data_IF_435676062124
#
_entry.id   IF_435676062124
#
_cell.length_a   1.000
_cell.length_b   1.000
_cell.length_c   1.000
_cell.angle_alpha   90.00
_cell.angle_beta   90.00
_cell.angle_gamma   90.00
#
_symmetry.space_group_name_H-M   'P 1'
#
loop_
_entity.id
_entity.type
_entity.pdbx_description
1 polymer ?
2 non-polymer ?
3 water ?
#
# COMPACT_ATOMS: atom_id res chain seq x y z
N UNK A 12 -8.26 -16.86 -13.71
CA UNK A 12 -8.22 -15.43 -13.40
C UNK A 12 -7.78 -15.16 -11.97
N UNK A 13 -7.24 -13.96 -11.75
CA UNK A 13 -6.77 -13.52 -10.43
C UNK A 13 -7.61 -12.35 -9.93
N UNK A 14 -8.17 -12.49 -8.73
CA UNK A 14 -9.10 -11.50 -8.20
C UNK A 14 -8.46 -10.58 -7.14
N UNK A 15 -8.93 -9.34 -7.10
CA UNK A 15 -8.49 -8.38 -6.09
C UNK A 15 -9.71 -7.76 -5.40
N UNK A 16 -9.65 -7.61 -4.08
CA UNK A 16 -10.76 -7.03 -3.32
C UNK A 16 -10.33 -5.94 -2.38
N UNK A 17 -10.92 -4.76 -2.51
CA UNK A 17 -10.62 -3.73 -1.53
C UNK A 17 -11.44 -4.06 -0.28
N UNK A 18 -10.78 -4.35 0.82
CA UNK A 18 -11.49 -4.75 2.03
C UNK A 18 -11.62 -3.58 2.99
N UNK A 19 -10.76 -2.58 2.83
CA UNK A 19 -10.88 -1.37 3.63
C UNK A 19 -10.35 -0.16 2.87
N UNK A 20 -11.07 0.95 3.00
CA UNK A 20 -10.73 2.20 2.31
C UNK A 20 -11.57 3.31 2.90
N UNK A 21 -11.24 4.54 2.58
CA UNK A 21 -11.97 5.66 3.13
C UNK A 21 -13.40 5.78 2.57
N UNK A 22 -13.60 5.31 1.34
CA UNK A 22 -14.93 5.29 0.70
C UNK A 22 -15.50 3.89 0.67
N UNK A 23 -16.76 3.76 0.28
CA UNK A 23 -17.41 2.45 0.26
C UNK A 23 -18.67 2.45 -0.60
N UNK A 24 -18.97 1.30 -1.19
CA UNK A 24 -20.22 1.12 -1.90
C UNK A 24 -21.24 0.67 -0.87
N UNK A 25 -22.53 0.87 -1.18
CA UNK A 25 -23.61 0.49 -0.26
C UNK A 25 -23.45 -0.93 0.28
N UNK A 26 -23.38 -1.05 1.60
CA UNK A 26 -23.30 -2.36 2.23
C UNK A 26 -21.97 -2.55 2.93
N UNK A 27 -20.94 -1.91 2.40
CA UNK A 27 -19.59 -2.05 2.91
C UNK A 27 -19.20 -0.91 3.82
N UNK A 28 -18.47 -1.22 4.87
CA UNK A 28 -18.05 -0.22 5.83
C UNK A 28 -16.76 0.43 5.38
N UNK A 29 -16.49 1.62 5.89
CA UNK A 29 -15.30 2.36 5.50
C UNK A 29 -14.66 3.03 6.70
N UNK A 30 -13.34 3.10 6.68
CA UNK A 30 -12.65 3.92 7.65
C UNK A 30 -11.42 4.51 6.99
N UNK A 31 -10.74 5.40 7.70
CA UNK A 31 -9.44 5.86 7.28
C UNK A 31 -8.44 4.73 7.50
N UNK A 32 -8.17 3.98 6.43
CA UNK A 32 -7.15 2.97 6.42
C UNK A 32 -7.26 2.22 5.12
N UNK A 33 -6.29 1.36 4.84
CA UNK A 33 -6.28 0.63 3.58
C UNK A 33 -6.08 -0.87 3.83
N UNK A 34 -6.81 -1.70 3.09
CA UNK A 34 -6.59 -3.15 3.09
C UNK A 34 -7.16 -3.70 1.82
N UNK A 35 -6.38 -4.52 1.12
CA UNK A 35 -6.80 -5.09 -0.14
C UNK A 35 -6.34 -6.54 -0.22
N UNK A 36 -7.28 -7.42 -0.54
CA UNK A 36 -7.00 -8.83 -0.75
C UNK A 36 -6.58 -9.04 -2.20
N UNK A 37 -5.40 -9.61 -2.39
CA UNK A 37 -4.84 -9.78 -3.72
C UNK A 37 -4.57 -11.24 -3.97
N UNK A 38 -5.51 -11.91 -4.61
CA UNK A 38 -5.41 -13.34 -4.82
C UNK A 38 -5.24 -14.00 -3.48
N UNK A 39 -4.06 -14.54 -3.23
CA UNK A 39 -3.84 -15.40 -2.07
C UNK A 39 -3.09 -14.71 -0.93
N UNK A 40 -3.03 -13.40 -0.96
CA UNK A 40 -2.25 -12.68 0.04
C UNK A 40 -3.01 -11.41 0.43
N UNK A 41 -2.99 -11.03 1.71
CA UNK A 41 -3.67 -9.81 2.12
C UNK A 41 -2.69 -8.68 2.31
N UNK A 42 -2.92 -7.57 1.61
CA UNK A 42 -2.05 -6.39 1.65
C UNK A 42 -2.66 -5.36 2.58
N UNK A 43 -2.04 -5.16 3.73
CA UNK A 43 -2.53 -4.25 4.76
C UNK A 43 -3.86 -4.69 5.41
N UNK A 44 -4.21 -4.06 6.51
CA UNK A 44 -5.33 -4.51 7.31
C UNK A 44 -6.15 -3.39 7.96
N UNK A 45 -6.07 -2.17 7.45
CA UNK A 45 -6.84 -1.06 7.98
C UNK A 45 -6.49 -0.61 9.40
N UNK A 46 -7.40 0.14 10.01
CA UNK A 46 -7.25 0.66 11.37
C UNK A 46 -7.85 -0.32 12.39
N UNK A 47 -9.02 -0.84 12.07
CA UNK A 47 -9.73 -1.77 12.97
C UNK A 47 -10.19 -3.01 12.22
N UNK A 48 -11.40 -3.48 12.53
CA UNK A 48 -11.87 -4.75 11.98
C UNK A 48 -12.74 -4.57 10.76
N UNK A 49 -12.80 -3.35 10.24
CA UNK A 49 -13.55 -3.08 9.02
C UNK A 49 -13.20 -4.05 7.89
N UNK A 50 -11.93 -4.32 7.67
CA UNK A 50 -11.54 -5.27 6.64
C UNK A 50 -12.20 -6.65 6.83
N UNK A 51 -12.31 -7.12 8.07
CA UNK A 51 -12.90 -8.42 8.36
C UNK A 51 -14.38 -8.45 8.11
N UNK A 52 -15.03 -7.36 8.48
CA UNK A 52 -16.48 -7.27 8.36
C UNK A 52 -16.85 -7.23 6.90
N UNK A 53 -16.08 -6.48 6.11
CA UNK A 53 -16.26 -6.47 4.66
C UNK A 53 -15.99 -7.82 4.04
N UNK A 54 -14.94 -8.49 4.52
CA UNK A 54 -14.62 -9.83 4.06
C UNK A 54 -15.76 -10.82 4.36
N UNK A 55 -16.31 -10.77 5.57
CA UNK A 55 -17.46 -11.60 5.90
C UNK A 55 -18.65 -11.27 5.02
N UNK A 56 -18.84 -9.99 4.72
CA UNK A 56 -19.90 -9.57 3.81
C UNK A 56 -19.75 -10.26 2.46
N UNK A 57 -18.50 -10.52 2.05
CA UNK A 57 -18.25 -11.20 0.77
C UNK A 57 -18.06 -12.70 0.98
N UNK A 58 -18.19 -13.16 2.22
CA UNK A 58 -18.06 -14.56 2.53
C UNK A 58 -16.68 -15.09 2.19
N UNK A 59 -15.66 -14.25 2.34
CA UNK A 59 -14.27 -14.62 2.08
C UNK A 59 -13.49 -15.01 3.34
N UNK A 60 -12.73 -16.09 3.22
CA UNK A 60 -11.76 -16.48 4.23
C UNK A 60 -10.43 -15.80 3.92
N UNK A 61 -9.83 -15.13 4.90
CA UNK A 61 -8.56 -14.46 4.63
C UNK A 61 -7.42 -15.46 4.66
N UNK A 62 -6.37 -15.18 3.89
CA UNK A 62 -5.28 -16.14 3.72
C UNK A 62 -4.30 -16.06 4.88
N UNK A 63 -3.38 -16.99 4.89
CA UNK A 63 -2.39 -17.07 5.94
C UNK A 63 -1.51 -15.83 5.94
N UNK A 64 -1.15 -15.34 4.76
CA UNK A 64 -0.11 -14.33 4.62
C UNK A 64 -0.67 -12.92 4.55
N UNK A 65 -0.21 -12.09 5.48
CA UNK A 65 -0.56 -10.69 5.49
C UNK A 65 0.70 -9.84 5.33
N UNK A 66 0.71 -8.97 4.34
CA UNK A 66 1.87 -8.11 4.06
C UNK A 66 1.59 -6.72 4.56
N UNK A 67 2.58 -6.10 5.16
CA UNK A 67 2.42 -4.77 5.72
C UNK A 67 3.27 -3.76 4.95
N UNK A 68 2.60 -2.79 4.33
CA UNK A 68 3.30 -1.80 3.50
C UNK A 68 4.17 -0.86 4.32
N UNK A 69 3.71 -0.52 5.52
CA UNK A 69 4.49 0.28 6.44
C UNK A 69 3.81 0.28 7.82
N UNK A 70 4.57 0.62 8.86
CA UNK A 70 4.04 0.51 10.22
C UNK A 70 3.21 1.66 10.75
N UNK A 71 2.34 2.24 9.93
CA UNK A 71 1.34 3.18 10.42
C UNK A 71 0.09 2.47 10.93
N UNK A 72 -0.58 3.09 11.90
CA UNK A 72 -1.79 2.56 12.55
C UNK A 72 -2.91 2.19 11.56
N UNK A 73 -3.11 3.00 10.52
CA UNK A 73 -4.19 2.78 9.57
C UNK A 73 -3.88 1.67 8.56
N UNK A 74 -2.72 1.04 8.69
CA UNK A 74 -2.33 -0.06 7.79
C UNK A 74 -2.07 -1.33 8.55
N UNK A 75 -1.57 -1.20 9.77
CA UNK A 75 -1.21 -2.36 10.57
C UNK A 75 -2.21 -2.62 11.71
N UNK A 76 -3.24 -1.79 11.81
CA UNK A 76 -4.12 -1.82 12.97
C UNK A 76 -5.05 -3.01 13.07
N UNK A 77 -5.58 -3.45 11.94
CA UNK A 77 -6.49 -4.58 11.95
C UNK A 77 -5.79 -5.89 12.28
N UNK A 78 -4.47 -5.85 12.38
CA UNK A 78 -3.73 -7.04 12.81
C UNK A 78 -4.09 -7.39 14.25
N UNK A 79 -4.58 -6.41 14.97
CA UNK A 79 -5.04 -6.61 16.33
C UNK A 79 -6.25 -7.52 16.37
N UNK A 80 -6.80 -7.82 15.20
CA UNK A 80 -8.00 -8.63 15.10
C UNK A 80 -7.72 -9.98 14.46
N UNK A 81 -6.43 -10.25 14.19
CA UNK A 81 -6.03 -11.52 13.61
C UNK A 81 -5.08 -12.27 14.55
N UNK A 82 -5.11 -13.60 14.44
CA UNK A 82 -4.18 -14.47 15.13
C UNK A 82 -3.66 -15.50 14.13
N UNK A 83 -2.42 -15.93 14.34
CA UNK A 83 -1.86 -17.03 13.57
C UNK A 83 -1.48 -16.72 12.14
N UNK A 84 -1.56 -15.46 11.76
CA UNK A 84 -1.13 -15.06 10.43
C UNK A 84 0.38 -15.00 10.38
N UNK A 85 0.93 -15.07 9.18
CA UNK A 85 2.34 -14.84 8.94
C UNK A 85 2.44 -13.42 8.41
N UNK A 86 3.00 -12.53 9.23
CA UNK A 86 3.01 -11.11 8.91
C UNK A 86 4.34 -10.71 8.33
N UNK A 87 4.32 -10.27 7.08
CA UNK A 87 5.52 -9.87 6.38
C UNK A 87 5.74 -8.38 6.54
N UNK A 88 6.72 -8.01 7.37
CA UNK A 88 7.04 -6.62 7.59
C UNK A 88 8.54 -6.37 7.56
N UNK A 89 8.92 -5.13 7.28
CA UNK A 89 10.32 -4.72 7.37
C UNK A 89 10.73 -4.50 8.83
N UNK A 90 11.94 -4.91 9.19
CA UNK A 90 12.43 -4.72 10.55
C UNK A 90 12.11 -3.32 11.07
N UNK A 91 12.22 -2.32 10.21
CA UNK A 91 12.09 -0.94 10.67
C UNK A 91 10.63 -0.48 10.83
N UNK A 92 9.69 -1.33 10.44
CA UNK A 92 8.29 -1.08 10.76
C UNK A 92 8.06 -1.08 12.28
N UNK A 93 8.99 -1.63 13.04
CA UNK A 93 8.83 -1.74 14.48
C UNK A 93 9.06 -0.42 15.20
N UNK A 94 9.87 0.46 14.62
CA UNK A 94 10.15 1.77 15.22
C UNK A 94 8.85 2.52 15.38
N UNK A 95 8.75 3.32 16.42
CA UNK A 95 7.47 3.92 16.77
C UNK A 95 7.25 5.21 16.02
N UNK A 96 6.21 5.23 15.19
CA UNK A 96 6.00 6.32 14.26
C UNK A 96 5.16 7.43 14.84
N UNK A 97 5.58 8.66 14.60
CA UNK A 97 4.82 9.84 15.00
C UNK A 97 4.45 10.67 13.80
N UNK A 98 3.33 11.37 13.92
CA UNK A 98 2.90 12.25 12.86
C UNK A 98 2.61 13.60 13.48
N UNK A 99 3.61 14.47 13.48
CA UNK A 99 3.57 15.64 14.31
C UNK A 99 3.88 15.14 15.71
N UNK A 100 3.04 15.53 16.66
CA UNK A 100 3.19 15.09 18.04
C UNK A 100 2.24 13.91 18.32
N UNK A 101 1.56 13.43 17.29
CA UNK A 101 0.59 12.36 17.44
C UNK A 101 1.18 11.01 17.16
N UNK A 102 1.07 10.10 18.12
CA UNK A 102 1.54 8.75 17.92
C UNK A 102 0.75 8.08 16.81
N UNK A 103 1.46 7.55 15.82
CA UNK A 103 0.83 6.89 14.68
C UNK A 103 1.38 5.49 14.41
N UNK A 104 2.00 4.88 15.40
CA UNK A 104 2.59 3.59 15.17
C UNK A 104 1.61 2.45 15.35
N UNK A 105 2.15 1.24 15.35
CA UNK A 105 1.36 0.04 15.56
C UNK A 105 1.83 -0.72 16.80
N UNK A 106 0.93 -1.50 17.39
CA UNK A 106 1.25 -2.23 18.61
C UNK A 106 1.85 -3.57 18.26
N UNK A 107 3.15 -3.57 17.94
CA UNK A 107 3.82 -4.78 17.49
C UNK A 107 3.99 -5.80 18.59
N UNK A 108 4.02 -5.34 19.84
CA UNK A 108 4.18 -6.26 20.96
C UNK A 108 3.02 -7.21 21.00
N UNK A 109 1.84 -6.67 20.76
CA UNK A 109 0.62 -7.46 20.77
C UNK A 109 0.50 -8.25 19.48
N UNK A 110 0.79 -7.60 18.37
CA UNK A 110 0.63 -8.21 17.06
C UNK A 110 1.50 -9.44 16.92
N UNK A 111 2.72 -9.36 17.43
CA UNK A 111 3.70 -10.45 17.29
C UNK A 111 3.54 -11.52 18.39
N UNK A 112 2.70 -11.21 19.37
CA UNK A 112 2.27 -12.18 20.36
C UNK A 112 1.33 -13.19 19.73
N UNK A 113 0.29 -12.69 19.06
CA UNK A 113 -0.76 -13.49 18.47
C UNK A 113 -0.46 -14.00 17.08
N UNK A 114 0.49 -13.34 16.43
CA UNK A 114 0.90 -13.66 15.08
C UNK A 114 2.39 -13.95 15.00
N UNK A 115 2.85 -14.20 13.80
CA UNK A 115 4.21 -14.64 13.54
C UNK A 115 4.82 -13.68 12.53
N UNK A 116 5.93 -13.07 12.91
CA UNK A 116 6.60 -12.10 12.08
C UNK A 116 7.53 -12.74 11.06
N UNK A 117 7.45 -12.28 9.82
CA UNK A 117 8.42 -12.65 8.82
C UNK A 117 9.08 -11.34 8.40
N UNK A 118 10.32 -11.18 8.79
CA UNK A 118 11.03 -9.92 8.58
C UNK A 118 11.70 -9.82 7.22
N UNK A 119 11.38 -8.75 6.51
CA UNK A 119 11.82 -8.56 5.15
C UNK A 119 13.05 -7.65 5.16
N UNK A 120 14.18 -8.16 4.68
CA UNK A 120 15.44 -7.42 4.70
C UNK A 120 15.95 -7.04 3.31
N UNK A 121 15.77 -7.93 2.34
CA UNK A 121 16.24 -7.71 0.97
C UNK A 121 15.55 -6.53 0.25
N UNK A 122 16.16 -6.08 -0.84
CA UNK A 122 15.55 -5.08 -1.72
C UNK A 122 14.38 -5.72 -2.47
N UNK A 123 14.57 -6.97 -2.90
CA UNK A 123 13.52 -7.73 -3.58
C UNK A 123 13.35 -9.06 -2.88
N UNK A 124 12.11 -9.37 -2.48
CA UNK A 124 11.82 -10.60 -1.79
C UNK A 124 10.69 -11.32 -2.50
N UNK A 125 10.92 -12.56 -2.91
CA UNK A 125 9.84 -13.33 -3.53
C UNK A 125 8.91 -13.95 -2.49
N UNK A 126 7.62 -13.75 -2.65
CA UNK A 126 6.64 -14.21 -1.68
C UNK A 126 6.12 -15.57 -2.07
N UNK A 127 5.50 -15.61 -3.24
CA UNK A 127 4.98 -16.83 -3.80
C UNK A 127 5.19 -16.73 -5.29
N UNK A 128 4.44 -17.51 -6.06
CA UNK A 128 4.66 -17.49 -7.49
C UNK A 128 4.26 -16.13 -8.07
N UNK A 129 5.25 -15.49 -8.69
CA UNK A 129 5.00 -14.28 -9.46
C UNK A 129 4.66 -13.09 -8.57
N UNK A 130 4.84 -13.26 -7.27
CA UNK A 130 4.61 -12.17 -6.32
C UNK A 130 5.91 -11.79 -5.63
N UNK A 131 6.15 -10.49 -5.50
CA UNK A 131 7.38 -9.95 -4.92
C UNK A 131 7.10 -8.74 -4.05
N UNK A 132 7.89 -8.59 -2.99
CA UNK A 132 7.87 -7.37 -2.22
C UNK A 132 9.11 -6.58 -2.55
N UNK A 133 8.92 -5.30 -2.84
CA UNK A 133 10.03 -4.40 -3.08
C UNK A 133 10.19 -3.43 -1.92
N UNK A 134 11.43 -3.27 -1.47
CA UNK A 134 11.72 -2.50 -0.28
C UNK A 134 11.63 -1.01 -0.52
N UNK A 135 12.07 -0.21 0.46
CA UNK A 135 11.93 1.24 0.40
C UNK A 135 12.44 1.77 -0.93
N UNK A 136 11.62 2.56 -1.61
CA UNK A 136 11.98 3.13 -2.90
C UNK A 136 13.10 4.15 -2.77
N UNK A 137 13.92 4.22 -3.80
CA UNK A 137 14.96 5.23 -3.90
C UNK A 137 14.30 6.60 -4.03
N UNK A 138 14.64 7.52 -3.13
CA UNK A 138 14.00 8.84 -3.12
C UNK A 138 14.43 9.78 -4.24
N UNK A 139 15.50 9.42 -4.96
CA UNK A 139 16.05 10.27 -6.02
C UNK A 139 16.04 11.77 -5.71
N UNK A 140 16.50 12.14 -4.51
CA UNK A 140 16.58 13.54 -4.13
C UNK A 140 15.32 14.12 -3.49
N UNK A 141 14.20 13.39 -3.58
CA UNK A 141 12.96 13.79 -2.91
C UNK A 141 12.92 13.29 -1.48
N UNK A 142 12.09 13.91 -0.65
CA UNK A 142 11.91 13.48 0.73
C UNK A 142 10.42 13.49 1.04
N UNK A 143 9.98 12.56 1.90
CA UNK A 143 8.54 12.37 2.12
C UNK A 143 7.85 13.67 2.51
N UNK A 144 6.63 13.91 2.03
CA UNK A 144 5.90 15.11 2.40
C UNK A 144 5.19 14.85 3.71
N UNK A 145 4.90 15.91 4.45
CA UNK A 145 4.26 15.76 5.74
C UNK A 145 5.16 16.03 6.92
N UNK A 146 4.66 15.73 8.10
CA UNK A 146 5.35 16.04 9.34
C UNK A 146 5.67 14.78 10.11
N UNK A 147 6.25 13.81 9.43
CA UNK A 147 6.46 12.49 10.00
C UNK A 147 7.76 12.35 10.80
N UNK A 148 7.66 11.70 11.96
CA UNK A 148 8.83 11.39 12.75
C UNK A 148 8.85 9.92 13.13
N UNK A 149 9.99 9.46 13.59
CA UNK A 149 10.10 8.09 14.05
C UNK A 149 11.04 8.05 15.26
N UNK A 150 10.84 7.09 16.15
CA UNK A 150 11.60 7.02 17.38
C UNK A 150 12.21 5.65 17.53
N UNK A 151 13.54 5.61 17.50
CA UNK A 151 14.27 4.38 17.74
C UNK A 151 15.10 4.54 19.00
N UNK A 152 14.67 3.89 20.08
CA UNK A 152 15.35 3.93 21.38
C UNK A 152 15.05 5.18 22.22
N UNK A 153 14.01 5.93 21.84
CA UNK A 153 13.71 7.17 22.53
C UNK A 153 14.42 8.31 21.84
N UNK A 154 14.97 8.02 20.67
CA UNK A 154 15.63 9.00 19.83
C UNK A 154 14.74 9.40 18.67
N UNK A 155 14.31 10.66 18.67
CA UNK A 155 13.31 11.15 17.73
C UNK A 155 13.96 11.73 16.47
N UNK A 156 13.89 10.99 15.38
CA UNK A 156 14.40 11.48 14.10
C UNK A 156 13.26 11.73 13.15
N UNK A 157 13.55 12.37 12.02
CA UNK A 157 12.57 12.50 10.96
C UNK A 157 12.36 11.12 10.31
N UNK A 158 11.18 10.86 9.77
CA UNK A 158 10.86 9.51 9.26
C UNK A 158 11.00 9.45 7.75
N UNK A 159 11.91 8.60 7.24
CA UNK A 159 12.09 8.45 5.80
C UNK A 159 11.43 7.18 5.27
N UNK A 160 10.79 6.45 6.17
CA UNK A 160 10.01 5.28 5.80
C UNK A 160 10.86 4.16 5.24
N UNK A 161 11.93 3.86 5.95
CA UNK A 161 12.80 2.75 5.62
C UNK A 161 12.03 1.43 5.75
N UNK A 162 10.82 1.51 6.28
CA UNK A 162 9.96 0.34 6.47
C UNK A 162 9.00 0.08 5.32
N UNK A 163 8.89 1.02 4.39
CA UNK A 163 7.90 0.96 3.31
C UNK A 163 8.23 -0.09 2.27
N UNK A 164 7.23 -0.90 1.92
CA UNK A 164 7.41 -1.93 0.91
C UNK A 164 6.19 -2.04 0.03
N UNK A 165 6.39 -2.61 -1.15
CA UNK A 165 5.37 -2.57 -2.18
C UNK A 165 5.25 -3.94 -2.80
N UNK A 166 4.02 -4.33 -3.10
CA UNK A 166 3.78 -5.63 -3.69
C UNK A 166 3.77 -5.53 -5.21
N UNK A 167 4.45 -6.46 -5.86
CA UNK A 167 4.39 -6.57 -7.31
C UNK A 167 3.93 -7.98 -7.67
N UNK A 168 2.84 -8.04 -8.45
CA UNK A 168 2.31 -9.29 -8.93
C UNK A 168 2.58 -9.33 -10.43
N UNK A 169 3.27 -10.37 -10.86
CA UNK A 169 3.65 -10.54 -12.26
C UNK A 169 2.56 -11.34 -12.98
N UNK A 170 1.95 -10.67 -13.94
CA UNK A 170 0.76 -11.14 -14.66
C UNK A 170 1.16 -11.31 -16.13
N UNK A 171 0.45 -12.15 -16.89
CA UNK A 171 0.81 -12.34 -18.29
C UNK A 171 0.63 -11.04 -19.08
N UNK A 172 -0.19 -10.14 -18.54
CA UNK A 172 -0.52 -8.85 -19.14
C UNK A 172 0.42 -7.73 -18.69
N UNK A 173 1.32 -8.04 -17.76
CA UNK A 173 2.21 -7.05 -17.18
C UNK A 173 2.18 -7.13 -15.68
N UNK A 174 2.67 -6.08 -15.02
CA UNK A 174 2.78 -6.11 -13.57
C UNK A 174 1.59 -5.45 -12.92
N UNK A 175 1.12 -6.00 -11.81
CA UNK A 175 0.18 -5.28 -10.99
C UNK A 175 0.88 -4.85 -9.71
N UNK A 176 0.77 -3.56 -9.39
CA UNK A 176 1.51 -2.98 -8.29
C UNK A 176 0.53 -2.51 -7.23
N UNK A 177 0.75 -2.95 -5.99
CA UNK A 177 -0.13 -2.58 -4.89
C UNK A 177 0.65 -1.88 -3.80
N UNK A 178 0.21 -0.67 -3.47
CA UNK A 178 0.95 0.18 -2.57
C UNK A 178 0.00 0.69 -1.51
N UNK A 179 0.51 0.92 -0.31
CA UNK A 179 -0.31 1.34 0.81
C UNK A 179 -0.44 2.84 0.83
N UNK A 180 0.67 3.55 1.00
CA UNK A 180 0.60 5.00 1.07
C UNK A 180 1.62 5.72 0.18
N UNK A 181 2.67 5.02 -0.22
CA UNK A 181 3.70 5.60 -1.08
C UNK A 181 4.35 6.83 -0.48
N UNK A 182 4.93 6.71 0.70
CA UNK A 182 5.54 7.86 1.36
C UNK A 182 6.84 8.26 0.68
N UNK A 183 7.50 7.29 0.08
CA UNK A 183 8.76 7.54 -0.57
C UNK A 183 8.56 8.07 -1.98
N UNK A 184 7.31 8.12 -2.43
CA UNK A 184 6.97 8.63 -3.75
C UNK A 184 6.51 7.56 -4.70
N UNK A 185 5.29 7.69 -5.23
CA UNK A 185 4.74 6.63 -6.07
C UNK A 185 5.52 6.53 -7.36
N UNK A 186 6.02 7.67 -7.82
CA UNK A 186 6.94 7.71 -8.95
C UNK A 186 8.28 7.00 -8.67
N UNK A 187 8.88 7.24 -7.52
CA UNK A 187 10.09 6.54 -7.13
C UNK A 187 9.85 5.05 -7.05
N UNK A 188 8.67 4.71 -6.57
CA UNK A 188 8.28 3.33 -6.40
C UNK A 188 8.21 2.65 -7.75
N UNK A 189 7.62 3.32 -8.72
CA UNK A 189 7.44 2.73 -10.05
C UNK A 189 8.75 2.60 -10.81
N UNK A 190 9.59 3.62 -10.69
CA UNK A 190 10.91 3.62 -11.28
C UNK A 190 11.76 2.51 -10.68
N UNK A 191 11.66 2.32 -9.37
CA UNK A 191 12.39 1.22 -8.75
C UNK A 191 11.96 -0.10 -9.37
N UNK A 192 10.65 -0.25 -9.57
CA UNK A 192 10.09 -1.44 -10.20
C UNK A 192 10.58 -1.58 -11.64
N UNK A 193 10.45 -0.51 -12.40
CA UNK A 193 10.98 -0.40 -13.76
C UNK A 193 12.45 -0.83 -13.95
N UNK A 194 13.29 -0.59 -12.94
CA UNK A 194 14.71 -0.94 -13.02
C UNK A 194 14.96 -2.41 -12.69
N UNK A 195 13.94 -3.09 -12.15
CA UNK A 195 14.07 -4.43 -11.58
C UNK A 195 13.40 -5.48 -12.46
N UNK A 196 12.25 -5.12 -13.02
CA UNK A 196 11.48 -6.04 -13.85
C UNK A 196 11.52 -5.62 -15.33
N UNK A 197 11.86 -6.58 -16.19
CA UNK A 197 11.82 -6.36 -17.63
C UNK A 197 10.38 -6.29 -18.15
N UNK A 198 9.41 -6.43 -17.27
CA UNK A 198 8.00 -6.47 -17.63
C UNK A 198 7.37 -5.10 -17.59
N UNK A 199 6.30 -4.91 -18.35
CA UNK A 199 5.62 -3.63 -18.38
C UNK A 199 4.70 -3.50 -17.16
N UNK A 200 4.48 -2.28 -16.69
CA UNK A 200 3.55 -2.06 -15.60
C UNK A 200 2.13 -1.87 -16.15
N UNK A 201 1.24 -2.80 -15.81
CA UNK A 201 -0.11 -2.81 -16.34
C UNK A 201 -1.04 -1.94 -15.50
N UNK A 202 -1.10 -2.23 -14.19
CA UNK A 202 -2.05 -1.59 -13.28
C UNK A 202 -1.40 -1.22 -11.95
N UNK A 203 -1.78 -0.06 -11.41
CA UNK A 203 -1.30 0.35 -10.09
C UNK A 203 -2.46 0.68 -9.18
N UNK A 204 -2.55 0.02 -8.02
CA UNK A 204 -3.62 0.31 -7.09
C UNK A 204 -3.12 0.60 -5.68
N UNK A 205 -3.71 1.58 -5.01
CA UNK A 205 -3.35 1.88 -3.64
C UNK A 205 -3.27 3.36 -3.38
N UNK A 206 -2.78 3.74 -2.20
CA UNK A 206 -2.71 5.15 -1.84
C UNK A 206 -1.39 5.80 -2.24
N UNK A 207 -1.47 7.03 -2.73
CA UNK A 207 -0.28 7.73 -3.24
C UNK A 207 0.15 8.93 -2.39
N UNK A 208 -0.67 9.29 -1.41
CA UNK A 208 -0.35 10.36 -0.46
C UNK A 208 -0.07 11.68 -1.14
N UNK A 209 -1.05 12.20 -1.85
CA UNK A 209 -0.83 13.41 -2.62
C UNK A 209 -1.60 14.62 -2.13
N UNK A 210 -2.15 14.52 -0.92
CA UNK A 210 -2.92 15.61 -0.31
C UNK A 210 -2.09 16.85 0.03
N UNK A 211 -0.82 16.61 0.36
CA UNK A 211 0.09 17.69 0.75
C UNK A 211 1.08 18.03 -0.36
N UNK A 212 0.88 17.43 -1.53
CA UNK A 212 1.75 17.69 -2.67
C UNK A 212 1.16 18.79 -3.55
N UNK A 213 2.04 19.55 -4.21
CA UNK A 213 1.60 20.62 -5.09
C UNK A 213 1.11 20.08 -6.43
N UNK A 214 0.24 20.83 -7.08
CA UNK A 214 -0.29 20.42 -8.37
C UNK A 214 0.85 20.10 -9.32
N UNK A 215 1.91 20.90 -9.28
CA UNK A 215 3.11 20.63 -10.06
C UNK A 215 3.67 19.27 -9.69
N UNK A 216 3.83 19.04 -8.38
CA UNK A 216 4.36 17.78 -7.90
C UNK A 216 3.54 16.62 -8.44
N UNK A 217 2.22 16.74 -8.37
CA UNK A 217 1.33 15.70 -8.89
C UNK A 217 1.39 15.47 -10.40
N UNK A 218 1.56 16.53 -11.17
CA UNK A 218 1.64 16.40 -12.63
C UNK A 218 2.90 15.66 -13.05
N UNK A 219 4.01 15.99 -12.38
CA UNK A 219 5.26 15.31 -12.60
C UNK A 219 5.08 13.79 -12.37
N UNK A 220 4.21 13.44 -11.43
CA UNK A 220 3.97 12.04 -11.10
C UNK A 220 3.13 11.38 -12.17
N UNK A 221 2.03 12.03 -12.54
CA UNK A 221 1.20 11.53 -13.64
C UNK A 221 2.04 11.35 -14.89
N UNK A 222 2.96 12.27 -15.12
CA UNK A 222 3.89 12.20 -16.24
C UNK A 222 4.68 10.89 -16.18
N UNK A 223 5.12 10.50 -14.99
CA UNK A 223 5.87 9.23 -14.84
C UNK A 223 4.99 8.02 -15.15
N UNK A 224 3.76 8.03 -14.67
CA UNK A 224 2.83 6.95 -15.01
C UNK A 224 2.73 6.84 -16.53
N UNK A 225 2.57 7.97 -17.20
CA UNK A 225 2.47 7.96 -18.66
C UNK A 225 3.75 7.46 -19.32
N UNK A 226 4.87 8.06 -18.93
CA UNK A 226 6.17 7.68 -19.45
C UNK A 226 6.42 6.18 -19.36
N UNK A 227 5.96 5.58 -18.25
CA UNK A 227 6.24 4.16 -18.01
C UNK A 227 5.20 3.27 -18.65
N UNK A 228 4.23 3.87 -19.33
CA UNK A 228 3.21 3.13 -20.03
C UNK A 228 2.21 2.40 -19.15
N UNK A 229 1.96 2.92 -17.95
CA UNK A 229 0.96 2.32 -17.08
C UNK A 229 -0.42 2.46 -17.72
N UNK A 230 -1.20 1.38 -17.71
CA UNK A 230 -2.47 1.36 -18.43
C UNK A 230 -3.66 1.75 -17.56
N UNK A 231 -3.73 1.22 -16.34
CA UNK A 231 -4.86 1.46 -15.43
C UNK A 231 -4.38 1.87 -14.07
N UNK A 232 -5.03 2.86 -13.46
CA UNK A 232 -4.71 3.30 -12.11
C UNK A 232 -5.96 3.35 -11.21
N UNK A 233 -5.80 2.82 -10.01
CA UNK A 233 -6.87 2.75 -9.02
C UNK A 233 -6.36 3.38 -7.73
N UNK A 234 -6.57 4.69 -7.57
CA UNK A 234 -6.03 5.45 -6.43
C UNK A 234 -6.93 5.41 -5.21
N UNK A 235 -6.39 4.97 -4.08
CA UNK A 235 -7.19 4.80 -2.86
C UNK A 235 -6.67 5.64 -1.71
N UNK A 236 -7.40 5.63 -0.59
CA UNK A 236 -6.83 5.99 0.71
C UNK A 236 -6.26 7.41 0.73
N UNK A 237 -4.97 7.54 1.03
CA UNK A 237 -4.34 8.86 1.12
C UNK A 237 -4.43 9.77 -0.11
N UNK A 238 -4.59 9.19 -1.29
CA UNK A 238 -4.35 9.91 -2.56
C UNK A 238 -4.88 11.35 -2.64
N UNK A 239 -6.19 11.54 -2.54
CA UNK A 239 -6.73 12.89 -2.55
C UNK A 239 -7.53 13.25 -3.78
N UNK A 240 -8.65 13.94 -3.58
CA UNK A 240 -9.55 14.33 -4.67
C UNK A 240 -8.85 15.20 -5.72
N UNK A 241 -8.02 16.13 -5.27
CA UNK A 241 -7.31 17.01 -6.21
C UNK A 241 -6.42 16.18 -7.12
N UNK A 242 -5.63 15.31 -6.52
CA UNK A 242 -4.67 14.51 -7.25
C UNK A 242 -5.39 13.60 -8.24
N UNK A 243 -6.49 13.00 -7.81
CA UNK A 243 -7.26 12.14 -8.69
C UNK A 243 -7.80 12.91 -9.89
N UNK A 244 -8.30 14.13 -9.66
CA UNK A 244 -8.80 14.96 -10.75
C UNK A 244 -7.71 15.20 -11.77
N UNK A 245 -6.49 15.43 -11.29
CA UNK A 245 -5.34 15.61 -12.18
C UNK A 245 -5.04 14.33 -12.98
N UNK A 246 -5.06 13.19 -12.29
CA UNK A 246 -4.94 11.89 -12.97
C UNK A 246 -6.01 11.78 -14.06
N UNK A 247 -7.26 12.05 -13.72
CA UNK A 247 -8.34 11.91 -14.70
C UNK A 247 -8.15 12.78 -15.96
N UNK A 248 -7.51 13.94 -15.80
CA UNK A 248 -7.38 14.87 -16.92
C UNK A 248 -6.04 14.80 -17.65
N UNK A 249 -5.07 14.08 -17.10
CA UNK A 249 -3.74 14.03 -17.71
C UNK A 249 -3.17 12.64 -17.93
N UNK A 250 -3.71 11.66 -17.21
CA UNK A 250 -3.28 10.28 -17.37
C UNK A 250 -3.88 9.75 -18.65
N UNK A 251 -3.04 9.14 -19.48
CA UNK A 251 -3.44 8.65 -20.80
C UNK A 251 -4.23 7.36 -20.75
N UNK A 252 -4.28 6.71 -19.60
CA UNK A 252 -4.99 5.46 -19.46
C UNK A 252 -6.29 5.59 -18.69
N UNK A 253 -6.73 4.48 -18.12
CA UNK A 253 -7.99 4.44 -17.39
C UNK A 253 -7.77 4.63 -15.89
N UNK A 254 -8.58 5.50 -15.29
CA UNK A 254 -8.60 5.64 -13.84
C UNK A 254 -9.90 5.05 -13.33
N UNK A 255 -9.79 4.20 -12.31
CA UNK A 255 -10.96 3.57 -11.69
C UNK A 255 -11.21 4.14 -10.30
N UNK A 256 -12.47 4.20 -9.87
CA UNK A 256 -12.77 4.71 -8.54
C UNK A 256 -12.55 3.64 -7.50
N UNK A 257 -11.86 4.01 -6.42
CA UNK A 257 -11.57 3.06 -5.36
C UNK A 257 -12.59 3.20 -4.24
N UNK A 258 -13.03 2.06 -3.73
CA UNK A 258 -13.93 2.02 -2.58
C UNK A 258 -13.89 0.65 -1.94
N UNK A 259 -14.32 0.57 -0.68
CA UNK A 259 -14.29 -0.68 0.09
C UNK A 259 -14.99 -1.87 -0.58
N UNK A 260 -16.10 -1.65 -1.25
CA UNK A 260 -16.65 -2.79 -1.97
C UNK A 260 -15.84 -3.35 -3.15
N UNK A 261 -14.98 -2.53 -3.74
CA UNK A 261 -14.42 -2.80 -5.07
C UNK A 261 -13.79 -4.18 -5.33
N UNK A 262 -14.19 -4.78 -6.44
CA UNK A 262 -13.62 -6.03 -6.91
C UNK A 262 -13.01 -5.86 -8.32
N UNK A 263 -11.76 -6.25 -8.48
CA UNK A 263 -11.09 -6.18 -9.78
C UNK A 263 -10.68 -7.56 -10.24
N UNK A 264 -10.88 -7.87 -11.51
CA UNK A 264 -10.49 -9.16 -12.08
C UNK A 264 -9.46 -8.93 -13.16
N UNK A 265 -8.42 -9.76 -13.16
CA UNK A 265 -7.29 -9.52 -14.05
C UNK A 265 -6.65 -10.83 -14.47
N UNK A 266 -6.06 -10.85 -15.67
CA UNK A 266 -5.47 -12.07 -16.22
C UNK A 266 -4.27 -12.53 -15.39
N UNK A 267 -4.04 -13.84 -15.37
CA UNK A 267 -3.01 -14.45 -14.53
C UNK A 267 -1.66 -13.78 -14.73
X LIG B 1 1.12 6.16 6.17
#
# INVERSE_FOLDING_TARGET
>A
XGSDKIHHHHHHMRIHVLCDDSSQNGFESEHGFSVLVDSVLFDTGKSDVFLKNARKLGIDLPKDVLISHGHYDHAGGLLYLSGKRVWLRKEALDQKYSGERYAGADWNEVLYYNTGKFVIERITEIGKNMFLLGPANLRGKVPTGDFFVERNGERRKDLFEDEQTLVVRTKEGLVVITGCSHRGIDNILLDIAETFNERIKMVVGGFHLLKSSDDEIEKIVKAFNELGVETVVPCHCTGERAVDIFKREFLGKIMDCYAGLKLEVSD
>B hetero
1 ZN ZN
#
